data_IF_760798700614
#
_entry.id   IF_760798700614
#
_cell.length_a   1.000
_cell.length_b   1.000
_cell.length_c   1.000
_cell.angle_alpha   90.00
_cell.angle_beta   90.00
_cell.angle_gamma   90.00
#
_symmetry.space_group_name_H-M   'P 1'
#
loop_
_entity.id
_entity.type
_entity.pdbx_description
1 polymer ?
#
# COMPACT_ATOMS: atom_id res chain seq x y z
N UNK A 1 29.93 15.29 16.29
CA UNK A 1 29.88 15.04 14.63
C UNK A 1 30.18 16.18 13.67
N UNK A 2 30.42 15.64 12.17
CA UNK A 2 30.59 16.85 11.61
C UNK A 2 29.60 17.39 10.91
N UNK A 3 28.82 16.93 11.47
CA UNK A 3 27.38 17.54 11.03
C UNK A 3 26.44 18.37 11.82
N UNK A 4 26.94 18.42 12.77
CA UNK A 4 26.27 18.49 13.85
C UNK A 4 24.79 19.54 14.51
N UNK A 5 25.52 21.07 13.47
CA UNK A 5 24.61 21.70 13.81
C UNK A 5 23.28 21.51 13.07
N UNK A 6 23.36 20.44 11.78
CA UNK A 6 22.11 19.97 11.01
C UNK A 6 21.47 19.19 12.25
N UNK A 7 22.53 18.17 12.73
CA UNK A 7 21.61 16.99 13.81
C UNK A 7 20.71 17.95 14.62
N UNK A 8 21.19 19.36 15.52
CA UNK A 8 20.62 19.72 16.33
C UNK A 8 19.98 20.44 16.25
N UNK A 9 19.50 21.28 14.29
CA UNK A 9 18.53 21.98 14.03
C UNK A 9 17.39 20.72 13.96
N UNK A 10 17.65 19.73 13.87
CA UNK A 10 16.34 18.54 13.40
C UNK A 10 15.72 18.46 14.36
N UNK A 11 16.83 17.48 15.51
CA UNK A 11 16.52 17.10 16.78
C UNK A 11 15.74 18.10 17.53
N UNK A 12 16.20 19.40 17.62
CA UNK A 12 15.47 21.00 18.37
C UNK A 12 13.95 20.91 17.37
N UNK A 13 14.09 21.18 16.81
CA UNK A 13 12.94 21.47 15.74
C UNK A 13 11.89 20.57 15.39
N UNK A 14 12.33 19.41 15.77
CA UNK A 14 10.88 17.70 15.01
C UNK A 14 11.25 16.70 15.80
N UNK A 15 12.69 16.25 16.70
CA UNK A 15 12.49 15.59 17.68
C UNK A 15 11.32 15.52 18.77
N UNK A 16 11.39 14.10 19.00
CA UNK A 16 10.34 14.04 19.67
C UNK A 16 10.55 12.27 20.91
N UNK A 17 10.35 12.44 21.98
CA UNK A 17 10.37 11.50 23.16
C UNK A 17 9.22 11.49 23.49
N UNK A 18 8.63 10.18 23.62
CA UNK A 18 7.15 9.65 23.79
C UNK A 18 7.41 8.63 25.01
N UNK A 19 6.96 8.57 26.07
CA UNK A 19 7.09 7.77 27.15
C UNK A 19 5.50 6.93 26.88
N UNK A 20 5.39 5.82 26.93
CA UNK A 20 4.35 5.21 26.96
C UNK A 20 4.30 4.09 28.09
N UNK A 21 2.95 3.88 28.28
CA UNK A 21 2.71 2.61 29.44
C UNK A 21 3.23 1.23 28.94
N UNK A 22 3.50 0.76 27.78
CA UNK A 22 3.87 -0.71 27.45
C UNK A 22 4.01 -0.52 25.79
N UNK A 23 4.31 -1.71 25.61
CA UNK A 23 4.71 -2.07 24.29
C UNK A 23 3.27 -2.05 22.98
N UNK A 24 2.74 -2.33 23.63
CA UNK A 24 0.94 -2.59 22.84
C UNK A 24 0.90 -0.94 22.29
N UNK A 25 0.90 0.20 23.47
CA UNK A 25 0.61 1.67 23.06
C UNK A 25 2.31 1.75 22.17
N UNK A 26 2.95 1.38 22.61
CA UNK A 26 4.33 1.80 21.66
C UNK A 26 3.69 1.62 20.28
N UNK A 27 3.28 0.12 19.87
CA UNK A 27 2.76 -0.47 18.80
C UNK A 27 1.66 0.86 17.75
N UNK A 28 0.23 1.03 18.89
CA UNK A 28 -0.22 1.74 18.48
C UNK A 28 0.33 3.57 18.49
N UNK A 29 1.07 3.83 19.07
CA UNK A 29 1.96 5.17 18.84
C UNK A 29 2.52 4.89 17.02
N UNK A 30 3.37 4.03 16.75
CA UNK A 30 4.10 3.24 15.26
C UNK A 30 3.13 3.42 14.29
N UNK A 31 1.97 2.78 14.56
CA UNK A 31 1.36 2.75 13.48
C UNK A 31 0.39 4.16 13.26
N UNK A 32 0.20 4.61 14.43
CA UNK A 32 -0.38 5.99 14.09
C UNK A 32 0.72 7.35 13.68
N UNK A 33 2.05 7.08 13.65
CA UNK A 33 3.04 7.77 13.09
C UNK A 33 3.10 7.16 11.77
N UNK A 34 2.88 6.07 11.35
CA UNK A 34 3.00 5.31 9.96
C UNK A 34 4.42 6.03 9.46
N UNK A 35 5.70 5.61 9.71
CA UNK A 35 6.64 5.81 9.82
C UNK A 35 7.64 5.87 8.48
N UNK A 36 8.35 6.66 7.95
CA UNK A 36 9.94 6.15 6.76
C UNK A 36 10.11 4.62 7.49
N UNK A 37 10.80 4.72 8.32
CA UNK A 37 11.79 3.81 8.27
C UNK A 37 11.64 3.71 10.62
N UNK A 38 10.63 2.14 10.70
CA UNK A 38 10.57 2.16 11.63
C UNK A 38 11.77 1.36 12.65
N UNK A 39 12.93 1.83 13.63
CA UNK A 39 13.50 0.40 14.18
C UNK A 39 13.18 -0.28 15.55
N UNK A 40 12.53 -1.51 15.10
CA UNK A 40 12.56 -2.69 16.83
C UNK A 40 13.50 -2.57 17.19
N UNK A 41 14.23 -1.85 18.26
CA UNK A 41 14.96 -1.80 19.20
C UNK A 41 14.97 -2.63 20.85
N UNK A 42 14.03 -4.15 20.62
CA UNK A 42 13.44 -4.51 21.67
C UNK A 42 14.16 -6.17 21.73
N UNK A 43 13.97 -6.88 22.40
CA UNK A 43 14.79 -8.46 23.08
C UNK A 43 13.79 -9.19 22.32
N UNK A 44 12.06 -9.42 21.30
CA UNK A 44 11.94 -10.07 20.91
C UNK A 44 11.29 -9.15 19.51
N UNK A 45 12.05 -8.41 18.55
CA UNK A 45 11.21 -8.19 17.48
C UNK A 45 10.15 -8.83 16.77
N UNK A 46 10.50 -10.47 16.73
CA UNK A 46 9.36 -10.86 15.69
C UNK A 46 8.23 -11.21 16.46
N UNK A 47 8.37 -10.91 17.80
CA UNK A 47 6.87 -11.21 18.45
C UNK A 47 6.11 -9.74 18.04
N UNK A 48 6.40 -8.69 17.81
CA UNK A 48 5.76 -7.25 17.66
C UNK A 48 5.91 -7.30 16.37
N UNK A 49 6.23 -7.37 15.03
CA UNK A 49 6.43 -7.30 13.89
C UNK A 49 4.89 -7.89 13.36
N UNK A 50 4.33 -8.79 13.49
CA UNK A 50 2.64 -8.99 13.31
C UNK A 50 1.91 -7.51 13.86
N UNK A 51 1.89 -6.73 14.62
CA UNK A 51 1.03 -6.03 14.95
C UNK A 51 1.27 -4.52 14.00
N UNK A 52 2.69 -4.25 13.28
CA UNK A 52 3.03 -3.16 12.73
C UNK A 52 2.28 -3.14 11.49
N UNK A 53 1.17 -2.36 11.14
CA UNK A 53 0.11 -2.06 10.15
C UNK A 53 1.18 -1.00 9.29
N UNK A 54 1.76 0.12 9.51
CA UNK A 54 2.49 1.19 8.67
C UNK A 54 3.87 1.66 9.33
N UNK A 55 4.51 1.40 8.41
CA UNK A 55 6.22 1.85 8.00
C UNK A 55 6.62 1.30 6.60
N UNK A 56 7.37 2.34 6.17
CA UNK A 56 8.44 2.16 5.35
C UNK A 56 9.22 1.20 5.20
N UNK A 57 10.22 1.05 5.95
CA UNK A 57 10.97 -0.27 6.25
C UNK A 57 10.74 -0.16 8.10
N UNK A 58 10.98 -1.48 7.46
CA UNK A 58 11.40 -2.47 9.36
C UNK A 58 12.24 -2.42 9.55
N UNK A 59 13.39 -2.41 10.22
CA UNK A 59 14.67 -2.48 10.82
C UNK A 59 14.57 -3.42 12.26
N UNK A 60 14.73 -4.29 12.58
CA UNK A 60 14.62 -5.69 13.78
C UNK A 60 15.82 -6.08 14.56
N UNK A 61 16.03 -5.55 15.65
CA UNK A 61 16.96 -5.76 16.39
C UNK A 61 18.28 -4.79 16.74
N UNK A 62 18.81 -4.96 17.51
CA UNK A 62 19.90 -4.17 17.74
C UNK A 62 21.11 -4.25 16.89
N UNK A 63 21.20 -5.25 16.12
CA UNK A 63 22.83 -4.90 15.12
C UNK A 63 21.81 -4.53 13.35
N UNK A 64 20.31 -4.00 13.64
CA UNK A 64 20.25 -3.68 11.96
C UNK A 64 20.16 -1.79 12.40
N UNK A 65 20.81 -1.61 12.06
CA UNK A 65 20.52 0.21 12.05
C UNK A 65 19.75 0.59 10.84
N UNK A 66 19.15 1.55 10.47
CA UNK A 66 18.65 2.21 9.20
C UNK A 66 19.59 1.94 8.31
N UNK A 67 21.33 2.51 8.46
CA UNK A 67 22.40 2.40 8.13
C UNK A 67 22.42 1.41 6.61
N UNK A 68 22.32 0.08 7.22
CA UNK A 68 22.31 -0.76 6.19
C UNK A 68 21.40 -1.20 5.22
N UNK A 69 19.68 -0.82 5.36
CA UNK A 69 19.04 -0.51 4.48
C UNK A 69 19.38 0.19 3.51
N UNK A 70 19.70 1.22 4.22
CA UNK A 70 20.02 2.49 2.91
C UNK A 70 21.61 2.31 1.77
N UNK A 71 22.19 1.17 2.61
CA UNK A 71 23.68 1.09 1.42
C UNK A 71 23.41 -0.42 1.18
N UNK A 72 22.94 -1.93 1.74
CA UNK A 72 23.71 -2.63 1.82
C UNK A 72 22.90 -3.80 1.92
N UNK A 73 21.95 -3.81 2.68
CA UNK A 73 21.04 -4.77 3.43
C UNK A 73 20.03 -5.69 1.90
N UNK A 74 19.83 -4.31 0.71
CA UNK A 74 18.82 -4.88 -0.59
C UNK A 74 17.66 -4.54 -0.43
N UNK A 75 17.29 -3.78 0.37
CA UNK A 75 15.69 -3.08 0.27
C UNK A 75 16.11 -2.04 -0.64
N UNK A 76 15.09 -1.15 -1.09
CA UNK A 76 15.13 0.23 -1.53
C UNK A 76 14.92 1.55 -0.53
N UNK A 77 15.90 2.44 -0.68
CA UNK A 77 15.40 3.19 0.55
C UNK A 77 14.62 4.54 0.06
N UNK A 78 14.25 4.21 -1.26
CA UNK A 78 13.40 5.43 -1.38
C UNK A 78 11.83 5.23 -1.07
N UNK A 79 11.35 5.48 0.13
CA UNK A 79 10.50 5.32 0.68
C UNK A 79 9.04 6.06 1.32
N UNK A 80 7.95 5.85 1.37
CA UNK A 80 7.07 6.88 1.19
C UNK A 80 7.32 7.58 3.00
N UNK A 81 6.82 8.80 2.84
CA UNK A 81 7.49 10.24 4.23
C UNK A 81 5.72 10.84 4.42
N UNK A 82 6.11 11.02 5.65
CA UNK A 82 5.28 12.31 6.13
C UNK A 82 3.72 11.45 6.23
N UNK A 83 4.02 10.60 7.15
CA UNK A 83 2.42 9.44 7.23
C UNK A 83 2.37 8.79 6.13
N UNK A 84 2.69 8.99 5.11
CA UNK A 84 2.25 8.69 3.48
C UNK A 84 2.56 6.62 3.54
N UNK A 85 3.09 5.67 4.03
CA UNK A 85 3.31 4.41 4.72
C UNK A 85 1.69 3.65 4.93
N UNK A 86 1.11 4.77 5.47
CA UNK A 86 -0.52 4.32 5.39
C UNK A 86 -1.21 3.60 3.89
N UNK A 87 -0.89 3.89 2.63
CA UNK A 87 -1.11 3.85 1.75
C UNK A 87 -0.35 3.85 0.48
N UNK A 88 0.81 4.58 0.93
CA UNK A 88 1.97 3.96 -0.19
C UNK A 88 2.69 3.18 0.08
N UNK A 89 3.51 2.51 -0.88
CA UNK A 89 4.79 1.25 -0.53
C UNK A 89 5.74 1.80 -0.63
N UNK A 90 7.41 1.06 -0.04
CA UNK A 90 8.98 1.48 -0.50
C UNK A 90 8.86 1.27 -2.28
N UNK A 91 9.47 2.37 -2.64
CA UNK A 91 9.80 1.86 -4.16
C UNK A 91 10.32 0.47 -4.71
N UNK A 92 9.83 -0.20 -5.69
CA UNK A 92 10.24 -1.66 -6.16
C UNK A 92 9.94 -1.14 -7.69
N UNK A 93 10.37 -2.98 -8.18
CA UNK A 93 10.18 -2.84 -9.40
C UNK A 93 8.60 -3.20 -9.87
N UNK A 94 7.32 -2.72 -8.87
CA UNK A 94 6.45 -2.50 -9.33
C UNK A 94 5.97 -1.26 -9.93
N UNK A 95 6.71 -0.05 -9.25
CA UNK A 95 6.54 1.44 -9.84
C UNK A 95 6.96 1.65 -11.09
N UNK A 96 8.15 0.57 -11.87
CA UNK A 96 8.54 0.63 -13.19
C UNK A 96 7.66 -0.26 -13.97
N UNK A 97 6.88 -1.16 -13.41
CA UNK A 97 5.53 -1.74 -14.84
C UNK A 97 4.77 -1.30 -14.74
N UNK A 98 3.79 -1.31 -15.89
CA UNK A 98 2.31 -0.87 -16.90
C UNK A 98 1.56 -2.12 -16.08
N UNK A 99 0.49 -2.53 -15.58
CA UNK A 99 -0.77 -3.06 -16.07
C UNK A 99 -1.69 -3.18 -16.85
N UNK A 100 -2.15 -4.16 -17.51
CA UNK A 100 -3.26 -3.97 -18.67
C UNK A 100 -4.39 -5.18 -18.54
N UNK A 101 -5.44 -5.05 -17.94
CA UNK A 101 -6.67 -5.68 -17.93
C UNK A 101 -6.88 -6.23 -19.29
N UNK A 102 -6.78 -7.47 -19.93
CA UNK A 102 -7.22 -8.14 -21.24
C UNK A 102 -8.72 -9.25 -21.05
N UNK A 103 -9.51 -8.31 -21.68
CA UNK A 103 -10.89 -9.13 -21.96
C UNK A 103 -11.26 -9.43 -23.21
N UNK A 104 -11.45 -10.58 -22.69
CA UNK A 104 -12.12 -11.38 -24.94
C UNK A 104 -12.92 -12.40 -24.21
N UNK A 105 -14.17 -11.67 -24.44
CA UNK A 105 -15.42 -13.12 -24.45
C UNK A 105 -15.85 -13.66 -25.82
N UNK A 106 -16.26 -15.05 -25.69
CA UNK A 106 -16.68 -15.77 -26.26
C UNK A 106 -17.82 -14.90 -26.78
N UNK A 107 -18.86 -15.28 -27.78
CA UNK A 107 -20.10 -14.52 -28.00
C UNK A 107 -20.87 -14.99 -26.89
N UNK A 108 -20.93 -16.52 -26.69
CA UNK A 108 -21.78 -16.90 -25.51
C UNK A 108 -21.64 -16.03 -23.97
N UNK A 109 -20.55 -15.97 -24.36
CA UNK A 109 -20.19 -15.43 -22.70
C UNK A 109 -20.31 -13.83 -22.59
N UNK A 110 -20.42 -12.83 -23.78
CA UNK A 110 -21.03 -11.65 -24.42
C UNK A 110 -22.07 -11.46 -23.77
N UNK A 111 -22.76 -12.28 -24.69
CA UNK A 111 -24.45 -12.80 -24.43
C UNK A 111 -24.96 -12.70 -22.93
N UNK A 112 -24.57 -13.55 -22.20
CA UNK A 112 -24.44 -13.99 -20.56
C UNK A 112 -24.59 -12.42 -19.72
N UNK A 113 -23.11 -11.98 -20.03
CA UNK A 113 -22.73 -10.84 -19.31
C UNK A 113 -23.67 -9.44 -19.75
N UNK A 114 -23.54 -9.53 -20.93
CA UNK A 114 -24.98 -8.33 -21.30
C UNK A 114 -26.04 -8.66 -20.70
N UNK A 115 -26.87 -9.52 -20.13
CA UNK A 115 -27.98 -9.21 -19.94
C UNK A 115 -27.77 -8.44 -18.33
N UNK A 116 -26.64 -8.54 -17.77
CA UNK A 116 -26.33 -8.58 -16.56
C UNK A 116 -26.24 -6.80 -16.35
N UNK A 117 -24.85 -6.50 -17.55
CA UNK A 117 -24.35 -4.67 -18.23
C UNK A 117 -25.52 -4.20 -18.63
N UNK A 118 -26.76 -4.95 -19.16
CA UNK A 118 -27.44 -4.11 -19.38
C UNK A 118 -28.61 -3.10 -18.51
N UNK A 119 -28.58 -4.29 -17.81
CA UNK A 119 -29.92 -3.72 -16.30
C UNK A 119 -29.00 -2.68 -15.37
N UNK A 120 -28.13 -3.06 -15.35
CA UNK A 120 -26.70 -1.69 -14.32
C UNK A 120 -26.92 -0.32 -15.52
N UNK A 121 -26.71 -0.51 -16.72
CA UNK A 121 -26.68 0.29 -17.45
C UNK A 121 -27.79 1.27 -17.71
N UNK A 122 -29.06 0.49 -17.42
CA UNK A 122 -29.97 1.08 -17.85
C UNK A 122 -30.53 2.16 -16.56
N UNK A 123 -30.37 1.37 -15.24
CA UNK A 123 -30.33 1.81 -13.67
C UNK A 123 -29.31 2.85 -13.65
N UNK A 124 -28.54 3.13 -14.13
CA UNK A 124 -27.58 4.68 -14.03
C UNK A 124 -28.11 5.47 -15.62
N UNK A 125 -29.22 5.11 -16.43
CA UNK A 125 -29.50 6.06 -17.05
C UNK A 125 -28.61 6.08 -18.35
N UNK A 126 -27.68 5.17 -18.20
CA UNK A 126 -26.70 4.90 -19.49
C UNK A 126 -27.24 4.36 -20.49
N UNK A 127 -28.20 5.00 -21.48
CA UNK A 127 -28.78 3.50 -22.73
C UNK A 127 -27.90 3.35 -23.70
N UNK A 128 -26.52 4.23 -24.10
CA UNK A 128 -25.99 3.88 -25.16
C UNK A 128 -24.66 2.49 -24.55
N UNK A 129 -24.34 2.49 -23.29
CA UNK A 129 -23.80 1.30 -22.82
C UNK A 129 -24.66 0.12 -22.37
N UNK A 130 -25.76 0.62 -22.08
CA UNK A 130 -27.21 -0.58 -21.88
C UNK A 130 -27.15 -1.58 -23.11
N UNK A 131 -27.68 -0.34 -24.31
CA UNK A 131 -27.47 -0.40 -25.86
C UNK A 131 -26.53 -1.95 -26.24
N UNK A 132 -25.33 -1.13 -26.18
CA UNK A 132 -24.27 -2.12 -26.55
C UNK A 132 -23.38 -2.99 -25.91
N UNK A 133 -24.47 -3.62 -24.54
CA UNK A 133 -24.26 -5.17 -24.35
C UNK A 133 -25.76 -5.90 -24.56
N UNK A 134 -26.62 -5.03 -25.43
CA UNK A 134 -27.83 -5.64 -25.84
C UNK A 134 -27.87 -6.33 -27.22
N UNK A 135 -27.03 -5.51 -27.47
CA UNK A 135 -26.39 -5.96 -29.10
C UNK A 135 -26.08 -6.96 -29.35
N UNK A 136 -25.61 -7.76 -28.03
CA UNK A 136 -24.19 -9.03 -27.61
C UNK A 136 -25.15 -9.91 -27.34
N UNK A 137 -26.37 -9.88 -27.05
CA UNK A 137 -27.72 -10.82 -26.19
C UNK A 137 -28.10 -11.71 -27.41
N UNK A 138 -27.85 -12.56 -27.45
CA UNK A 138 -27.82 -14.10 -28.68
C UNK A 138 -29.76 -13.73 -28.59
N UNK A 139 -30.32 -14.11 -29.38
CA UNK A 139 -31.63 -14.12 -29.85
C UNK A 139 -31.99 -15.79 -28.88
N UNK A 140 -33.08 -16.03 -27.83
CA UNK A 140 -33.10 -17.25 -28.04
C UNK A 140 -33.67 -18.20 -29.25
N UNK A 141 -33.10 -19.14 -28.72
CA UNK A 141 -33.41 -20.43 -30.35
C UNK A 141 -34.27 -20.64 -30.09
N UNK A 142 -35.39 -19.86 -30.39
CA UNK A 142 -37.31 -20.63 -30.56
C UNK A 142 -36.50 -22.00 -30.99
N UNK A 143 -36.82 -23.01 -30.36
CA UNK A 143 -37.16 -24.68 -31.07
C UNK A 143 -38.81 -24.79 -30.89
#
# INVERSE_FOLDING_TARGET
MERAEIIETSINGRGALILVRDMEQAIDVANRIAPEHLELSVADPQAWLPQIRHAGAIFMGRHTSEALGDYCAGPNHVLPTSGTARFSSPLGVYDFQKRSSIIFCSEQGASDLGKTASILARGESLTGHARSAEYRILADKQG
#
